data_IF_585042033052
#
_entry.id   IF_585042033052
#
_cell.length_a   1.000
_cell.length_b   1.000
_cell.length_c   1.000
_cell.angle_alpha   90.00
_cell.angle_beta   90.00
_cell.angle_gamma   90.00
#
_symmetry.space_group_name_H-M   'P 1'
#
loop_
_entity.id
_entity.type
_entity.pdbx_description
1 polymer ?
#
# COMPACT_ATOMS: atom_id res chain seq x y z
N UNK A 1 30.39 -14.07 -20.32
CA UNK A 1 29.87 -15.21 -21.56
C UNK A 1 28.99 -15.24 -21.38
N UNK A 2 27.71 -14.51 -21.60
CA UNK A 2 26.73 -14.52 -21.78
C UNK A 2 26.75 -13.38 -23.55
N UNK A 3 27.50 -12.10 -22.70
CA UNK A 3 27.28 -11.05 -23.77
C UNK A 3 28.59 -10.86 -24.31
N UNK A 4 29.22 -12.23 -24.44
CA UNK A 4 30.44 -12.33 -25.46
C UNK A 4 29.66 -13.43 -26.81
N UNK A 5 28.78 -13.85 -26.20
CA UNK A 5 27.98 -14.92 -27.22
C UNK A 5 27.21 -14.61 -27.91
N UNK A 6 26.26 -13.53 -27.29
CA UNK A 6 25.96 -12.21 -28.49
C UNK A 6 26.84 -10.84 -29.35
N UNK A 7 28.25 -11.38 -29.00
CA UNK A 7 28.88 -10.23 -29.77
C UNK A 7 29.46 -9.47 -29.45
N UNK A 8 29.77 -9.32 -28.27
CA UNK A 8 30.04 -8.43 -27.11
C UNK A 8 28.77 -7.38 -26.76
N UNK A 9 29.43 -6.30 -25.81
CA UNK A 9 28.88 -5.58 -25.40
C UNK A 9 27.66 -4.69 -25.95
N UNK A 10 28.30 -4.04 -27.12
CA UNK A 10 27.93 -2.97 -27.75
C UNK A 10 26.76 -3.74 -28.50
N UNK A 11 26.75 -4.88 -29.28
CA UNK A 11 25.54 -5.34 -29.66
C UNK A 11 24.52 -6.23 -28.59
N UNK A 12 25.08 -6.03 -27.79
CA UNK A 12 24.19 -6.97 -26.96
C UNK A 12 22.96 -5.69 -26.21
N UNK A 13 23.97 -4.53 -26.09
CA UNK A 13 23.12 -3.61 -25.59
C UNK A 13 21.91 -2.91 -27.28
N UNK A 14 22.46 -3.04 -27.84
CA UNK A 14 21.62 -2.86 -29.32
C UNK A 14 20.45 -3.57 -29.51
N UNK A 15 20.51 -4.74 -29.21
CA UNK A 15 19.92 -5.74 -29.27
C UNK A 15 18.68 -5.78 -27.85
N UNK A 16 18.83 -5.10 -27.04
CA UNK A 16 18.36 -4.70 -25.45
C UNK A 16 18.34 -6.09 -24.74
N UNK A 17 19.43 -6.51 -25.06
CA UNK A 17 19.47 -7.81 -23.95
C UNK A 17 20.18 -7.28 -22.72
N UNK A 18 21.09 -5.96 -22.25
CA UNK A 18 21.01 -5.79 -20.96
C UNK A 18 20.26 -5.08 -19.85
N UNK A 19 19.33 -4.37 -20.87
CA UNK A 19 18.42 -3.61 -20.71
C UNK A 19 17.21 -4.54 -20.19
N UNK A 20 17.07 -5.71 -20.86
CA UNK A 20 16.06 -6.78 -20.34
C UNK A 20 16.42 -7.66 -19.14
N UNK A 21 17.51 -7.60 -19.17
CA UNK A 21 18.38 -8.48 -18.06
C UNK A 21 18.09 -7.38 -16.70
N UNK A 22 18.38 -6.58 -16.75
CA UNK A 22 18.58 -5.20 -15.85
C UNK A 22 16.85 -4.67 -15.18
N UNK A 23 16.36 -5.02 -16.12
CA UNK A 23 14.40 -4.61 -16.09
C UNK A 23 13.92 -5.50 -15.51
N UNK A 24 14.04 -6.87 -15.77
CA UNK A 24 13.83 -7.75 -15.23
C UNK A 24 14.15 -8.27 -13.43
N UNK A 25 14.99 -7.72 -13.15
CA UNK A 25 15.49 -7.49 -11.66
C UNK A 25 14.91 -6.11 -11.29
N UNK A 26 14.77 -5.02 -11.74
CA UNK A 26 14.24 -4.26 -11.25
C UNK A 26 12.35 -4.10 -11.31
N UNK A 27 11.79 -5.27 -11.72
CA UNK A 27 10.63 -5.82 -11.48
C UNK A 27 10.37 -6.19 -9.97
N UNK A 28 11.29 -7.73 -10.19
CA UNK A 28 11.77 -8.46 -9.40
C UNK A 28 11.56 -7.60 -7.88
N UNK A 29 12.77 -6.20 -7.47
CA UNK A 29 13.21 -5.33 -6.72
C UNK A 29 11.51 -4.61 -6.31
N UNK A 30 11.09 -4.16 -7.31
CA UNK A 30 9.72 -3.68 -7.06
C UNK A 30 8.73 -4.32 -5.85
N UNK A 31 8.31 -5.80 -6.78
CA UNK A 31 7.48 -6.37 -6.44
C UNK A 31 8.22 -6.88 -4.64
N UNK A 32 9.14 -6.76 -4.15
CA UNK A 32 9.62 -6.97 -2.86
C UNK A 32 9.21 -5.93 -2.42
N UNK A 33 9.59 -4.46 -2.81
CA UNK A 33 8.98 -3.20 -2.19
C UNK A 33 7.50 -3.33 -2.03
N UNK A 34 6.78 -3.80 -2.71
CA UNK A 34 5.55 -3.69 -2.69
C UNK A 34 4.71 -4.56 -1.82
N UNK A 35 5.58 -5.44 -1.08
CA UNK A 35 5.18 -6.61 -0.34
C UNK A 35 6.15 -6.92 0.92
N UNK A 36 6.29 -5.39 1.34
CA UNK A 36 7.45 -5.56 2.16
C UNK A 36 8.81 -6.46 2.37
N UNK A 37 9.17 -7.34 1.70
CA UNK A 37 9.80 -8.22 1.44
C UNK A 37 11.42 -7.33 1.77
N UNK A 38 11.57 -6.08 0.87
CA UNK A 38 12.59 -5.13 0.60
C UNK A 38 11.70 -3.88 1.78
N UNK A 39 12.69 -3.24 2.77
CA UNK A 39 11.66 -2.07 3.47
C UNK A 39 12.65 -1.10 3.14
N UNK A 40 11.61 0.14 2.64
CA UNK A 40 12.36 1.33 2.78
C UNK A 40 11.74 2.23 3.27
N UNK A 41 12.19 2.41 4.73
CA UNK A 41 12.17 3.19 5.65
C UNK A 41 11.49 4.80 5.13
N UNK A 42 10.41 5.14 5.94
CA UNK A 42 9.64 5.93 5.96
C UNK A 42 8.61 5.98 4.68
N UNK A 43 8.98 5.23 3.96
CA UNK A 43 7.89 4.76 2.60
C UNK A 43 6.70 3.64 2.53
N UNK A 44 7.46 2.61 2.53
CA UNK A 44 6.64 1.07 2.93
C UNK A 44 6.65 0.67 4.04
N UNK A 45 7.23 1.04 4.82
CA UNK A 45 7.07 1.35 6.51
C UNK A 45 7.59 2.38 7.53
N UNK A 46 7.02 1.97 8.24
CA UNK A 46 6.87 3.81 9.14
C UNK A 46 7.19 5.03 8.73
N UNK A 47 5.85 5.38 7.85
CA UNK A 47 6.09 6.46 6.98
C UNK A 47 6.04 7.44 8.23
N UNK A 48 6.29 8.82 8.18
CA UNK A 48 5.51 9.78 8.72
C UNK A 48 4.01 10.38 8.43
N UNK A 49 2.97 10.08 9.39
CA UNK A 49 1.60 10.46 9.72
C UNK A 49 1.26 11.86 9.34
N UNK A 50 2.55 12.50 9.58
CA UNK A 50 1.89 14.07 9.47
C UNK A 50 2.87 14.78 8.15
N UNK A 51 3.74 14.04 7.23
CA UNK A 51 3.95 14.35 6.70
C UNK A 51 2.92 14.30 5.43
N UNK A 52 3.09 15.59 4.45
CA UNK A 52 2.74 16.02 3.34
C UNK A 52 4.08 15.74 1.86
N UNK A 53 3.65 14.96 1.62
CA UNK A 53 4.44 14.55 0.53
C UNK A 53 4.65 15.52 -0.91
N UNK A 54 3.31 15.88 -1.21
CA UNK A 54 3.37 16.75 -2.47
C UNK A 54 4.18 17.99 -2.53
N UNK A 55 4.47 18.36 -1.26
CA UNK A 55 5.52 19.52 -0.73
C UNK A 55 6.76 18.99 -1.05
N UNK A 56 7.30 18.12 -1.41
CA UNK A 56 8.62 17.49 -1.63
C UNK A 56 8.56 16.69 -2.70
N UNK A 57 7.75 15.99 -3.22
CA UNK A 57 8.27 15.25 -4.21
C UNK A 57 7.43 16.29 -5.84
N UNK A 58 8.84 16.46 -6.33
CA UNK A 58 8.76 16.68 -7.66
C UNK A 58 8.47 15.95 -8.90
N UNK A 59 7.14 15.54 -9.42
CA UNK A 59 6.95 15.09 -10.33
C UNK A 59 7.58 15.72 -11.82
N UNK A 60 8.90 15.45 -11.65
CA UNK A 60 9.83 15.33 -12.71
C UNK A 60 9.34 14.02 -13.70
N UNK A 61 8.88 14.72 -14.63
CA UNK A 61 8.93 13.40 -16.01
C UNK A 61 10.24 13.69 -16.16
N UNK A 62 11.30 12.60 -15.98
CA UNK A 62 12.36 12.82 -16.61
C UNK A 62 12.79 12.45 -17.74
N UNK A 63 12.34 13.16 -18.59
CA UNK A 63 12.92 12.70 -20.45
C UNK A 63 13.95 11.90 -20.07
N UNK A 64 13.49 10.43 -20.65
CA UNK A 64 14.70 9.28 -20.59
C UNK A 64 16.06 9.69 -21.45
N UNK A 65 15.92 10.48 -22.28
CA UNK A 65 16.81 10.39 -23.74
C UNK A 65 17.74 11.69 -23.34
N UNK A 66 18.58 11.71 -21.85
CA UNK A 66 19.45 12.54 -21.58
C UNK A 66 19.42 14.09 -22.32
N UNK A 67 18.54 14.66 -22.87
CA UNK A 67 18.97 15.51 -23.79
C UNK A 67 18.04 16.79 -22.14
N UNK A 68 18.97 17.67 -22.43
CA UNK A 68 18.35 18.63 -21.41
C UNK A 68 17.19 19.63 -21.46
N UNK A 69 16.33 20.06 -20.87
CA UNK A 69 15.39 20.78 -20.81
C UNK A 69 15.03 21.13 -22.48
N UNK A 70 14.13 21.15 -23.19
CA UNK A 70 13.78 21.08 -24.49
C UNK A 70 12.50 21.84 -24.57
N UNK A 71 12.30 23.32 -24.64
CA UNK A 71 11.16 23.92 -25.19
C UNK A 71 10.65 24.14 -26.36
N UNK A 72 9.94 22.80 -26.60
CA UNK A 72 9.53 22.41 -27.68
C UNK A 72 9.62 20.60 -28.18
N UNK A 73 8.31 20.03 -28.07
CA UNK A 73 7.85 19.07 -27.86
C UNK A 73 8.87 17.88 -28.73
N UNK A 74 10.12 17.63 -28.66
CA UNK A 74 10.77 16.82 -29.86
C UNK A 74 10.90 15.53 -28.80
N UNK A 75 10.10 14.69 -29.06
CA UNK A 75 10.24 13.22 -29.04
C UNK A 75 11.43 12.49 -30.01
N UNK A 76 12.56 12.54 -29.29
CA UNK A 76 13.60 11.55 -29.58
C UNK A 76 13.20 10.45 -29.51
N UNK A 77 12.87 9.39 -30.50
CA UNK A 77 12.80 7.92 -30.63
C UNK A 77 14.83 7.55 -30.06
N UNK A 78 14.68 6.57 -28.77
CA UNK A 78 16.01 6.90 -28.66
C UNK A 78 16.95 5.71 -29.82
N UNK A 79 17.74 5.51 -29.78
CA UNK A 79 18.49 4.95 -30.56
C UNK A 79 18.49 3.30 -30.10
N UNK A 80 18.35 3.12 -28.74
CA UNK A 80 18.44 1.90 -28.30
C UNK A 80 17.72 1.88 -27.42
N UNK A 81 16.91 0.24 -27.14
CA UNK A 81 16.47 0.14 -26.08
C UNK A 81 16.57 1.03 -24.59
N UNK A 82 15.86 1.92 -23.95
CA UNK A 82 16.01 2.28 -22.69
C UNK A 82 15.87 1.35 -21.45
N UNK A 83 16.74 1.59 -20.05
CA UNK A 83 16.58 1.23 -19.27
C UNK A 83 15.20 1.64 -18.31
N UNK A 84 14.28 1.27 -17.93
CA UNK A 84 13.02 1.91 -16.42
C UNK A 84 14.32 2.32 -15.07
N UNK A 85 14.32 3.36 -15.99
CA UNK A 85 14.64 4.43 -14.57
C UNK A 85 13.86 4.50 -13.41
N UNK A 86 12.82 3.74 -12.91
CA UNK A 86 12.12 3.74 -12.11
C UNK A 86 12.50 4.04 -10.12
N UNK A 87 12.38 4.38 -9.91
CA UNK A 87 13.21 4.63 -8.15
C UNK A 87 12.10 3.48 -7.19
N UNK A 88 12.48 2.78 -6.54
CA UNK A 88 12.03 1.75 -5.78
C UNK A 88 10.92 2.08 -4.79
N UNK A 89 11.24 3.25 -4.36
CA UNK A 89 9.86 4.02 -4.40
C UNK A 89 8.71 4.57 -4.71
N UNK A 90 8.99 4.91 -6.20
CA UNK A 90 7.88 5.59 -7.05
C UNK A 90 6.67 5.19 -6.74
N UNK A 91 6.21 3.47 -6.55
CA UNK A 91 5.09 3.13 -6.98
C UNK A 91 4.17 3.90 -5.35
N UNK A 92 4.98 3.77 -4.08
CA UNK A 92 3.86 4.33 -3.29
C UNK A 92 3.90 5.30 -2.60
N UNK A 93 5.17 6.21 -3.98
CA UNK A 93 5.02 8.14 -3.65
C UNK A 93 3.91 8.18 -5.04
N UNK A 94 3.82 7.68 -5.83
CA UNK A 94 2.39 7.89 -6.32
C UNK A 94 1.53 7.62 -5.78
N UNK A 95 0.92 6.86 -4.68
CA UNK A 95 -0.23 6.22 -4.09
C UNK A 95 -0.54 7.51 -3.15
N UNK A 96 0.05 7.54 -2.70
CA UNK A 96 0.17 8.35 -1.54
C UNK A 96 0.04 10.37 -1.79
N UNK A 97 0.81 10.57 -3.31
CA UNK A 97 0.56 11.73 -4.02
C UNK A 97 -1.05 11.64 -4.58
N UNK A 98 -1.53 10.54 -5.09
CA UNK A 98 -2.63 10.17 -5.61
C UNK A 98 -3.70 10.66 -4.42
N UNK A 99 -3.72 10.28 -3.26
CA UNK A 99 -4.24 10.69 -2.33
C UNK A 99 -4.51 11.55 -1.72
N UNK A 100 -2.92 12.74 -1.21
CA UNK A 100 -3.04 13.95 -0.98
C UNK A 100 -3.83 14.83 -2.09
N UNK A 101 -3.68 14.94 -3.21
CA UNK A 101 -4.34 15.14 -4.56
C UNK A 101 -5.93 15.23 -4.52
N UNK A 102 -6.08 14.11 -4.35
CA UNK A 102 -7.54 14.06 -4.43
C UNK A 102 -8.58 14.95 -3.59
N UNK A 103 -7.62 15.66 -2.65
CA UNK A 103 -8.14 16.40 -1.49
C UNK A 103 -8.43 15.93 -0.06
N UNK A 104 -8.83 14.14 -0.37
CA UNK A 104 -9.50 13.25 0.89
C UNK A 104 -8.24 13.43 1.14
N UNK A 105 -8.25 12.88 2.72
CA UNK A 105 -7.24 11.80 3.64
C UNK A 105 -8.67 11.27 4.33
N UNK A 106 -8.44 10.51 3.93
CA UNK A 106 -9.49 8.76 4.23
C UNK A 106 -9.13 8.68 6.12
N UNK A 107 -10.25 8.56 6.43
CA UNK A 107 -9.67 8.21 8.12
C UNK A 107 -9.86 6.54 8.47
N UNK A 108 -8.93 6.29 8.63
CA UNK A 108 -8.96 4.58 9.22
C UNK A 108 -9.33 4.65 10.73
N UNK A 109 -10.27 3.81 11.19
CA UNK A 109 -9.95 3.76 12.85
C UNK A 109 -9.99 2.01 13.31
N UNK A 110 -8.74 1.88 14.22
CA UNK A 110 -8.72 0.77 14.67
C UNK A 110 -9.67 0.39 16.19
N UNK A 111 -10.55 -0.50 15.77
CA UNK A 111 -11.27 -0.98 16.24
C UNK A 111 -10.48 -2.36 17.11
N UNK A 112 -9.87 -1.75 18.19
CA UNK A 112 -9.14 -2.89 19.07
C UNK A 112 -10.03 -3.32 20.60
N UNK A 113 -10.15 -4.88 20.18
CA UNK A 113 -10.98 -5.24 20.93
C UNK A 113 -10.15 -6.94 21.36
N UNK A 114 -10.69 -7.33 22.93
CA UNK A 114 -10.15 -8.97 23.02
C UNK A 114 -8.61 -8.78 23.47
N UNK A 115 -7.77 -9.75 23.27
CA UNK A 115 -6.42 -9.83 24.19
C UNK A 115 -5.41 -8.48 23.71
N UNK A 116 -5.32 -8.10 24.95
CA UNK A 116 -4.47 -6.51 24.64
C UNK A 116 -3.26 -6.78 24.20
N UNK A 117 -2.08 -8.08 24.24
CA UNK A 117 -1.37 -7.89 23.11
C UNK A 117 -1.49 -8.44 21.95
N UNK A 118 -2.20 -8.84 21.63
CA UNK A 118 -2.47 -9.14 19.97
C UNK A 118 -2.86 -7.75 19.79
N UNK A 119 -4.26 -7.29 20.42
CA UNK A 119 -4.77 -6.01 19.42
C UNK A 119 -3.91 -4.90 19.49
N UNK A 120 -3.07 -4.72 20.31
CA UNK A 120 -2.22 -3.73 20.20
C UNK A 120 -0.89 -3.89 19.39
N UNK A 121 -0.33 -5.28 18.65
CA UNK A 121 0.26 -6.25 17.25
C UNK A 121 -0.33 -5.44 16.05
N UNK A 122 -1.54 -6.04 16.40
CA UNK A 122 -2.77 -5.70 15.02
C UNK A 122 -2.76 -4.21 14.78
N UNK A 123 -3.08 -3.26 15.82
CA UNK A 123 -3.61 -2.26 15.86
C UNK A 123 -1.92 -1.31 15.13
N UNK A 124 -0.67 -1.89 15.67
CA UNK A 124 0.73 -1.23 15.04
C UNK A 124 0.47 -1.63 13.91
N UNK A 125 0.53 -2.88 13.40
CA UNK A 125 0.67 -3.59 12.03
C UNK A 125 -0.07 -2.61 11.25
N UNK A 126 -1.68 -2.18 11.55
CA UNK A 126 -2.77 -1.67 10.79
C UNK A 126 -2.30 -0.36 10.19
N UNK A 127 -1.53 0.40 11.65
CA UNK A 127 -1.48 1.89 11.38
C UNK A 127 -0.55 2.31 10.48
N UNK A 128 0.58 1.34 10.60
CA UNK A 128 1.69 1.18 9.66
C UNK A 128 1.48 0.86 8.27
N UNK A 129 0.46 -0.08 7.86
CA UNK A 129 -0.17 -0.71 6.90
C UNK A 129 -0.72 1.09 5.99
N UNK A 130 -1.76 1.72 6.72
CA UNK A 130 -2.57 2.18 5.70
C UNK A 130 -2.38 3.72 5.84
N UNK A 131 -0.95 4.00 6.99
CA UNK A 131 -0.40 5.07 6.98
C UNK A 131 0.73 5.40 5.65
N UNK A 132 0.99 4.15 4.67
CA UNK A 132 2.06 4.49 3.56
C UNK A 132 1.06 4.81 2.27
N UNK A 133 -0.30 4.97 2.69
CA UNK A 133 -0.83 5.52 1.34
C UNK A 133 -1.35 7.20 2.03
N UNK A 134 -0.64 7.67 3.37
CA UNK A 134 -1.11 8.85 3.54
C UNK A 134 -2.19 9.05 4.43
N UNK A 135 -3.17 7.62 4.79
CA UNK A 135 -4.59 8.20 5.53
C UNK A 135 -4.58 8.09 6.83
N UNK A 136 -5.36 8.97 7.30
CA UNK A 136 -5.40 9.80 8.63
C UNK A 136 -5.58 8.32 9.85
N UNK A 137 -4.78 7.75 10.37
CA UNK A 137 -4.66 7.09 11.78
C UNK A 137 -5.56 7.36 13.13
N UNK A 138 -6.58 6.35 13.14
CA UNK A 138 -7.19 6.95 14.54
C UNK A 138 -7.03 5.46 15.14
N UNK A 139 -6.35 5.79 16.20
CA UNK A 139 -5.67 4.96 17.43
C UNK A 139 -6.40 4.82 18.73
N UNK A 140 -6.19 3.89 19.22
CA UNK A 140 -7.20 3.54 20.89
C UNK A 140 -6.77 2.93 21.46
N UNK A 141 -7.14 2.77 23.13
CA UNK A 141 -6.47 2.14 24.26
C UNK A 141 -7.48 0.64 23.84
N UNK A 142 -8.23 0.66 23.72
CA UNK A 142 -9.14 -1.08 23.36
C UNK A 142 -10.55 -0.67 24.09
N UNK A 143 -11.88 -1.09 23.51
CA UNK A 143 -13.25 -1.38 23.59
C UNK A 143 -12.95 -2.90 24.23
N UNK A 144 -14.41 -2.79 25.64
CA UNK A 144 -14.77 -3.70 26.13
C UNK A 144 -15.91 -4.28 25.20
N UNK A 145 -16.52 -3.55 24.34
CA UNK A 145 -17.48 -4.17 23.16
C UNK A 145 -17.27 -3.84 22.05
N UNK A 146 -18.16 -4.69 21.39
CA UNK A 146 -18.05 -4.39 19.65
C UNK A 146 -18.81 -3.05 19.53
N UNK A 147 -19.72 -2.61 20.40
CA UNK A 147 -20.70 -1.82 19.77
C UNK A 147 -20.32 -0.45 20.28
N UNK A 148 -19.71 -0.32 21.51
CA UNK A 148 -18.83 0.85 21.73
C UNK A 148 -17.89 1.21 20.51
N UNK A 149 -17.09 0.06 20.18
CA UNK A 149 -16.12 0.90 19.11
C UNK A 149 -16.61 1.14 18.13
N UNK A 150 -17.42 0.58 17.45
CA UNK A 150 -17.86 1.01 16.24
C UNK A 150 -18.88 2.36 16.28
N UNK A 151 -19.75 2.79 17.54
CA UNK A 151 -19.93 3.86 17.52
C UNK A 151 -19.18 5.23 17.76
N UNK A 152 -17.59 4.50 18.25
CA UNK A 152 -16.72 5.32 18.25
C UNK A 152 -16.22 5.70 16.67
N UNK A 153 -16.05 4.38 15.92
CA UNK A 153 -15.49 4.55 14.64
C UNK A 153 -16.63 5.78 13.94
N UNK A 154 -17.71 5.67 14.33
CA UNK A 154 -18.71 6.35 13.38
C UNK A 154 -18.44 7.51 13.81
N UNK A 155 -18.38 7.86 15.06
CA UNK A 155 -18.46 9.51 15.62
C UNK A 155 -16.88 9.75 15.14
N UNK A 156 -15.78 9.52 15.20
CA UNK A 156 -14.76 9.43 14.22
C UNK A 156 -15.09 9.91 12.93
N UNK A 157 -15.88 9.47 12.04
CA UNK A 157 -16.84 9.41 10.84
C UNK A 157 -15.40 8.68 10.21
N UNK A 158 -15.31 7.72 10.50
CA UNK A 158 -14.26 6.95 9.82
C UNK A 158 -14.97 6.15 8.27
N UNK A 159 -13.91 6.44 7.59
CA UNK A 159 -13.94 5.57 6.10
C UNK A 159 -13.96 4.18 6.10
N UNK A 160 -12.96 3.76 6.87
CA UNK A 160 -12.58 1.90 6.88
C UNK A 160 -12.65 2.12 8.63
N UNK A 161 -12.64 0.48 8.73
CA UNK A 161 -12.75 -0.13 10.03
C UNK A 161 -12.21 -0.81 9.91
N UNK A 162 -10.63 -1.07 10.81
CA UNK A 162 -10.07 -2.11 10.96
C UNK A 162 -10.42 -2.62 12.29
N UNK A 163 -10.58 -4.03 12.17
CA UNK A 163 -10.52 -5.08 13.13
C UNK A 163 -9.48 -5.31 13.93
N UNK A 164 -8.99 -5.04 15.27
CA UNK A 164 -7.57 -5.65 15.87
C UNK A 164 -8.01 -6.26 16.72
N UNK A 165 -7.53 -8.09 16.49
CA UNK A 165 -7.81 -8.57 17.45
C UNK A 165 -6.78 -9.72 17.54
N UNK A 166 -7.06 -10.91 18.66
CA UNK A 166 -6.43 -12.64 18.19
C UNK A 166 -6.95 -12.88 17.24
N UNK A 167 -6.45 -14.01 16.35
CA UNK A 167 -6.89 -14.83 15.32
C UNK A 167 -7.91 -15.72 15.97
N UNK A 168 -7.87 -16.09 17.27
CA UNK A 168 -9.30 -17.40 17.49
C UNK A 168 -10.42 -15.92 18.13
N UNK A 169 -10.38 -15.07 18.21
CA UNK A 169 -11.52 -13.99 18.24
C UNK A 169 -12.22 -13.86 17.13
N UNK A 170 -11.57 -13.70 16.51
CA UNK A 170 -12.34 -12.62 15.26
C UNK A 170 -13.59 -13.94 14.55
N UNK A 171 -13.51 -15.15 14.70
CA UNK A 171 -14.57 -15.68 14.51
C UNK A 171 -15.91 -15.27 15.38
N UNK A 172 -16.29 -14.84 16.53
CA UNK A 172 -16.84 -13.68 17.31
C UNK A 172 -17.11 -12.29 16.86
N UNK A 173 -15.48 -11.90 17.17
CA UNK A 173 -16.09 -10.61 16.73
C UNK A 173 -16.56 -9.85 15.39
N UNK A 174 -15.59 -10.21 14.08
CA UNK A 174 -15.66 -9.94 13.02
C UNK A 174 -17.01 -9.83 12.18
N UNK A 175 -18.21 -11.19 12.45
CA UNK A 175 -19.40 -11.39 12.00
C UNK A 175 -20.28 -9.62 13.03
N UNK A 176 -20.04 -9.87 14.19
CA UNK A 176 -20.74 -9.18 15.06
C UNK A 176 -20.41 -7.35 14.58
N UNK A 177 -19.11 -6.82 14.38
CA UNK A 177 -18.89 -5.98 14.11
C UNK A 177 -18.97 -5.19 12.77
N UNK A 178 -19.26 -6.16 11.73
CA UNK A 178 -19.73 -6.55 10.04
C UNK A 178 -21.36 -5.67 10.41
N UNK A 179 -22.12 -6.34 10.92
CA UNK A 179 -23.54 -6.19 11.27
C UNK A 179 -24.08 -4.99 11.85
N UNK A 180 -23.07 -4.77 13.05
CA UNK A 180 -23.55 -3.47 13.62
C UNK A 180 -23.20 -2.53 12.52
N UNK A 181 -21.76 -2.32 11.83
CA UNK A 181 -21.18 -1.53 10.68
C UNK A 181 -22.06 -0.64 9.79
N UNK A 182 -23.08 -2.28 8.71
CA UNK A 182 -23.81 -1.95 8.39
C UNK A 182 -23.89 -1.35 6.49
N UNK A 183 -22.35 -1.19 6.37
CA UNK A 183 -22.06 -1.05 5.18
C UNK A 183 -21.72 0.46 5.44
N UNK A 184 -21.58 1.21 6.45
CA UNK A 184 -21.43 2.61 6.86
C UNK A 184 -19.82 3.28 6.25
N UNK A 185 -19.31 1.84 6.52
CA UNK A 185 -17.53 2.36 6.41
C UNK A 185 -16.86 1.14 5.79
N UNK A 186 -15.73 0.77 5.15
CA UNK A 186 -15.52 0.20 4.55
C UNK A 186 -15.08 -0.86 5.90
N UNK A 187 -15.25 -2.24 6.22
CA UNK A 187 -14.55 -3.26 7.01
C UNK A 187 -13.48 -3.91 6.87
N UNK A 188 -12.40 -4.33 7.68
CA UNK A 188 -11.19 -4.68 7.25
C UNK A 188 -10.51 -5.60 8.25
N UNK A 189 -10.57 -6.77 8.34
CA UNK A 189 -10.12 -7.71 9.10
C UNK A 189 -8.28 -7.52 9.46
N UNK A 190 -7.52 -7.32 10.74
CA UNK A 190 -6.14 -7.35 11.08
C UNK A 190 -5.35 -8.80 11.44
N UNK A 191 -5.70 -9.26 10.71
CA UNK A 191 -5.06 -10.89 10.65
C UNK A 191 -5.20 -12.15 9.41
N UNK A 192 -5.11 -13.05 9.31
CA UNK A 192 -5.80 -14.53 8.10
C UNK A 192 -5.87 -15.22 9.10
N UNK A 193 -6.68 -15.42 10.07
CA UNK A 193 -7.40 -16.32 10.56
C UNK A 193 -7.81 -17.55 10.24
N UNK A 194 -7.81 -18.20 11.04
CA UNK A 194 -8.08 -20.21 10.25
C UNK A 194 -9.88 -20.12 9.56
N UNK A 195 -10.88 -18.98 10.43
CA UNK A 195 -12.28 -18.74 9.74
C UNK A 195 -12.58 -17.94 8.78
N UNK A 196 -11.25 -17.70 8.21
CA UNK A 196 -11.17 -16.52 6.69
C UNK A 196 -12.29 -16.99 6.12
N UNK A 197 -12.17 -18.26 5.64
CA UNK A 197 -12.86 -18.97 4.36
C UNK A 197 -14.86 -18.55 5.06
N UNK A 198 -15.16 -19.08 6.48
CA UNK A 198 -16.44 -18.55 6.57
C UNK A 198 -16.57 -17.03 6.72
N UNK A 199 -15.62 -16.37 7.52
CA UNK A 199 -16.09 -14.58 7.05
C UNK A 199 -16.35 -14.28 6.05
N UNK A 200 -15.39 -14.54 4.74
CA UNK A 200 -15.69 -14.13 3.68
C UNK A 200 -17.17 -15.13 3.08
N UNK A 201 -17.63 -16.06 3.64
CA UNK A 201 -19.11 -16.33 3.03
C UNK A 201 -19.78 -15.28 3.72
N UNK A 202 -19.82 -15.19 4.63
CA UNK A 202 -20.87 -13.83 5.72
C UNK A 202 -20.28 -12.56 4.60
N UNK A 203 -19.80 -12.17 3.74
CA UNK A 203 -19.58 -10.78 3.37
C UNK A 203 -18.69 -10.14 3.60
N UNK A 204 -17.62 -10.35 4.77
CA UNK A 204 -16.29 -10.12 4.88
C UNK A 204 -15.59 -10.50 4.06
N UNK A 205 -14.69 -9.57 3.17
CA UNK A 205 -13.91 -9.59 1.88
C UNK A 205 -12.46 -8.89 2.38
N UNK A 206 -12.25 -8.41 2.79
CA UNK A 206 -11.01 -7.18 2.84
C UNK A 206 -10.12 -7.84 4.50
N UNK A 207 -9.24 -8.62 4.29
CA UNK A 207 -8.32 -8.84 4.99
C UNK A 207 -6.89 -8.23 4.70
N UNK A 208 -6.13 -7.59 5.79
CA UNK A 208 -4.70 -7.32 5.74
C UNK A 208 -4.07 -8.26 6.57
N UNK A 209 -2.66 -8.64 6.08
CA UNK A 209 -1.95 -9.42 7.37
C UNK A 209 -0.18 -9.34 6.77
N UNK A 210 0.67 -9.95 6.98
CA UNK A 210 2.19 -9.78 6.98
C UNK A 210 2.35 -10.56 5.54
N UNK A 211 2.05 -11.33 4.70
CA UNK A 211 1.78 -11.78 3.23
C UNK A 211 0.82 -10.88 2.20
N UNK A 212 0.97 -10.04 2.70
CA UNK A 212 -0.41 -8.63 2.14
C UNK A 212 0.61 -8.17 1.04
N UNK A 213 0.38 -7.57 -0.37
CA UNK A 213 1.10 -6.87 -1.48
C UNK A 213 0.19 -5.88 -0.32
N UNK A 214 0.90 -4.90 -0.05
CA UNK A 214 0.60 -3.57 0.84
C UNK A 214 0.49 -2.54 -0.63
N UNK A 215 0.95 -2.49 -1.38
CA UNK A 215 0.79 -2.04 -2.70
C UNK A 215 -0.51 -1.88 -3.40
N UNK A 216 -0.28 -3.01 -3.92
CA UNK A 216 -1.68 -3.44 -4.37
C UNK A 216 -3.23 -3.77 -3.76
N UNK A 217 -3.05 -3.61 -2.45
CA UNK A 217 -4.16 -3.51 -1.30
C UNK A 217 -4.53 -2.36 -1.03
N UNK A 218 -3.14 -0.95 -0.99
CA UNK A 218 -3.33 -0.04 -0.90
C UNK A 218 -4.02 0.68 -1.97
N UNK A 219 -3.89 0.18 -3.29
CA UNK A 219 -4.69 1.03 -4.50
C UNK A 219 -5.62 0.19 -4.40
N UNK A 220 -6.19 -0.69 -4.15
CA UNK A 220 -7.60 -1.16 -4.25
C UNK A 220 -8.41 -0.24 -3.14
N UNK A 221 -7.75 0.23 -2.00
CA UNK A 221 -8.90 1.22 -1.12
C UNK A 221 -8.92 2.33 -1.42
N UNK A 222 -7.84 2.82 -2.44
CA UNK A 222 -8.05 4.17 -3.23
C UNK A 222 -9.12 4.36 -4.17
N UNK A 223 -8.91 3.02 -4.72
CA UNK A 223 -10.54 3.00 -5.99
C UNK A 223 -11.82 2.59 -5.08
N UNK A 224 -12.11 1.79 -4.21
CA UNK A 224 -13.32 1.63 -3.47
C UNK A 224 -13.83 3.46 -2.57
N UNK A 225 -12.69 4.25 -2.46
CA UNK A 225 -12.42 5.85 -1.92
C UNK A 225 -13.28 6.45 -3.06
N UNK A 226 -12.91 6.15 -4.19
CA UNK A 226 -12.61 7.11 -5.49
C UNK A 226 -11.98 7.92 -4.69
N UNK A 227 -10.72 7.47 -5.28
CA UNK A 227 -9.42 8.40 -4.94
C UNK A 227 -8.38 8.00 -6.51
#
# INVERSE_FOLDING_TARGET
LEVEEKGGFYKAVKEGFVQNQVNASAETRHMNVARRKEILLGTNQYPNFNEVASDKIVNGEACGCGCGKHEGGHHCEPEFPVLNTKRAASDFETLRLATERSGKRPTVFMLTIGNLAMRLARSQFSSNFFACAGYKIVDNLGFETVQAGIDAALDAKADIVVLCSSDDEYAQYAPEAFKILDGRALFVVAGAPACMDELKAQGITEFIHVRSNVLDTLKSFNEKLSI
#
